data_IF_363987144490
#
_entry.id   IF_363987144490
#
_cell.length_a   1.000
_cell.length_b   1.000
_cell.length_c   1.000
_cell.angle_alpha   90.00
_cell.angle_beta   90.00
_cell.angle_gamma   90.00
#
_symmetry.space_group_name_H-M   'P 1'
#
loop_
_entity.id
_entity.type
_entity.pdbx_description
1 polymer ?
#
# COMPACT_ATOMS: atom_id res chain seq x y z
N UNK A 1 21.23 0.66 11.77
CA UNK A 1 20.39 -0.45 13.43
C UNK A 1 21.32 0.22 14.47
N UNK A 2 21.19 -1.16 14.84
CA UNK A 2 21.95 -1.68 16.39
C UNK A 2 21.72 -3.30 16.38
N UNK A 3 22.73 -3.83 17.05
CA UNK A 3 22.56 -5.30 17.17
C UNK A 3 23.81 -5.83 16.13
N UNK A 4 23.19 -7.11 16.00
CA UNK A 4 24.21 -8.29 14.70
C UNK A 4 23.65 -7.98 13.65
N UNK A 5 25.15 -7.77 12.49
CA UNK A 5 24.77 -7.76 11.48
C UNK A 5 25.19 -9.14 10.61
N UNK A 6 24.27 -9.75 10.00
CA UNK A 6 23.52 -11.09 9.21
C UNK A 6 24.49 -11.67 8.08
N UNK A 7 24.42 -10.70 7.18
CA UNK A 7 24.66 -10.98 5.83
C UNK A 7 25.45 -9.70 5.28
N UNK A 8 26.23 -10.29 4.54
CA UNK A 8 27.38 -9.58 3.78
C UNK A 8 27.60 -9.63 2.36
N UNK A 9 27.85 -8.82 1.71
CA UNK A 9 27.98 -9.08 -0.05
C UNK A 9 27.11 -10.01 -0.44
N UNK A 10 26.03 -9.85 -0.43
CA UNK A 10 24.36 -10.54 -0.87
C UNK A 10 24.59 -10.37 -2.35
N UNK A 11 24.96 -11.77 -3.19
CA UNK A 11 24.53 -11.64 -4.36
C UNK A 11 23.76 -12.57 -4.53
N UNK A 12 22.25 -12.12 -5.36
CA UNK A 12 21.37 -12.67 -5.92
C UNK A 12 21.40 -13.15 -7.15
N UNK A 13 20.82 -14.37 -7.49
CA UNK A 13 20.03 -14.18 -9.02
C UNK A 13 19.16 -13.69 -9.57
N UNK A 14 18.36 -13.80 -8.98
CA UNK A 14 17.12 -12.93 -8.83
C UNK A 14 16.01 -13.85 -8.85
N UNK A 15 15.83 -15.19 -8.13
CA UNK A 15 14.60 -16.43 -8.63
C UNK A 15 14.89 -17.10 -7.49
N UNK A 16 15.87 -16.22 -6.03
CA UNK A 16 15.41 -17.17 -4.93
C UNK A 16 14.43 -16.82 -4.34
N UNK A 17 14.00 -17.58 -3.21
CA UNK A 17 12.73 -17.06 -2.65
C UNK A 17 12.33 -16.25 -1.23
N UNK A 18 13.81 -16.31 -0.85
CA UNK A 18 14.49 -15.38 0.19
C UNK A 18 15.45 -14.53 0.06
N UNK A 19 16.19 -13.64 0.68
CA UNK A 19 17.11 -13.25 0.62
C UNK A 19 18.59 -13.70 1.35
N UNK A 20 18.12 -14.71 2.40
CA UNK A 20 19.15 -16.03 3.25
C UNK A 20 19.41 -17.00 1.83
N UNK A 21 18.73 -17.20 1.29
CA UNK A 21 19.32 -18.24 -0.19
C UNK A 21 20.04 -17.61 -0.92
N UNK A 22 20.26 -16.12 -1.39
CA UNK A 22 21.54 -16.07 -2.32
C UNK A 22 22.55 -15.92 -1.76
N UNK A 23 23.43 -15.69 -2.77
CA UNK A 23 24.95 -16.45 -2.30
C UNK A 23 25.51 -15.05 -1.68
N UNK A 24 26.37 -15.54 -0.35
CA UNK A 24 26.91 -14.67 0.53
C UNK A 24 28.17 -15.70 1.28
N UNK A 25 29.17 -14.87 2.19
CA UNK A 25 29.96 -14.88 2.67
C UNK A 25 29.82 -16.11 4.48
N UNK A 26 28.56 -16.34 4.44
CA UNK A 26 28.56 -17.00 5.67
C UNK A 26 27.66 -16.00 6.67
N UNK A 27 26.87 -16.72 7.52
CA UNK A 27 26.04 -16.05 8.67
C UNK A 27 27.04 -15.39 9.61
N UNK A 28 26.66 -13.63 9.95
CA UNK A 28 27.38 -13.22 10.69
C UNK A 28 29.26 -12.95 10.58
N UNK A 29 29.20 -13.24 9.12
CA UNK A 29 30.90 -13.04 8.65
C UNK A 29 30.80 -11.71 7.39
N UNK A 30 30.93 -10.13 8.18
CA UNK A 30 31.10 -9.24 7.31
C UNK A 30 31.86 -8.38 8.09
N UNK A 31 32.65 -7.36 7.02
CA UNK A 31 33.33 -6.20 7.96
C UNK A 31 32.41 -4.85 7.64
N UNK A 32 31.24 -4.97 8.04
CA UNK A 32 30.16 -4.03 7.97
C UNK A 32 30.07 -3.12 9.18
N UNK A 33 29.85 -1.76 9.36
CA UNK A 33 29.49 -1.31 10.26
C UNK A 33 27.81 -0.66 10.15
N UNK A 34 27.15 -0.13 11.54
CA UNK A 34 25.71 -0.12 10.88
C UNK A 34 25.07 1.31 10.59
N UNK A 35 26.46 1.83 9.92
CA UNK A 35 26.28 2.58 8.97
C UNK A 35 26.04 2.24 7.70
N UNK A 36 26.14 1.51 7.64
CA UNK A 36 26.37 0.20 6.06
C UNK A 36 25.05 -0.67 6.38
N UNK A 37 24.06 -0.63 7.22
CA UNK A 37 22.71 -1.14 7.04
C UNK A 37 21.60 -1.30 5.81
N UNK A 38 21.67 -2.08 4.78
CA UNK A 38 21.28 -1.88 3.78
C UNK A 38 19.65 -1.80 3.89
N UNK A 39 18.86 -0.89 2.51
CA UNK A 39 17.47 -0.73 2.98
C UNK A 39 16.85 -0.81 1.67
N UNK A 40 15.66 -1.20 1.27
CA UNK A 40 15.20 -1.51 -0.25
C UNK A 40 14.05 -0.68 0.00
N UNK A 41 13.67 -0.36 -1.04
CA UNK A 41 12.59 0.26 -1.42
C UNK A 41 11.59 -0.20 -2.41
N UNK A 42 10.72 -1.22 -2.16
CA UNK A 42 10.02 -2.01 -2.72
C UNK A 42 8.97 -1.25 -3.97
N UNK A 43 8.81 -1.69 -5.19
CA UNK A 43 7.80 -1.32 -5.86
C UNK A 43 6.80 -2.11 -5.90
N UNK A 44 6.12 -1.77 -3.92
CA UNK A 44 4.95 -2.23 -3.90
C UNK A 44 4.08 -1.08 -4.20
N UNK A 45 2.44 -1.20 -5.04
CA UNK A 45 1.91 0.10 -4.97
C UNK A 45 1.40 0.49 -3.82
N UNK A 46 1.95 1.25 -3.76
CA UNK A 46 1.77 2.75 -2.32
C UNK A 46 0.50 3.01 -2.20
N UNK A 47 0.05 2.77 -0.99
CA UNK A 47 -1.52 3.19 -1.00
C UNK A 47 -0.96 4.08 0.38
N UNK A 48 -1.74 5.20 0.92
CA UNK A 48 -1.96 5.98 1.58
C UNK A 48 -3.35 6.84 1.68
N UNK A 49 -3.47 7.09 3.47
CA UNK A 49 -4.49 8.07 3.85
C UNK A 49 -4.19 9.07 3.62
N UNK A 50 -5.33 10.41 2.93
CA UNK A 50 -5.24 11.71 3.38
C UNK A 50 -6.23 12.80 3.85
N UNK A 51 -5.59 13.34 4.39
CA UNK A 51 -6.62 14.82 5.35
C UNK A 51 -7.39 13.88 6.53
N UNK A 52 -7.09 12.77 6.92
CA UNK A 52 -7.94 12.01 8.23
C UNK A 52 -6.77 13.17 9.87
N UNK A 53 -7.23 12.84 10.54
CA UNK A 53 -6.48 13.31 11.99
C UNK A 53 -4.87 12.53 12.18
N UNK A 54 -5.36 11.30 11.78
CA UNK A 54 -4.44 10.33 11.69
C UNK A 54 -4.22 9.45 10.81
N UNK A 55 -2.82 8.30 10.82
CA UNK A 55 -2.70 7.64 9.50
C UNK A 55 -3.84 6.50 9.13
N UNK A 56 -4.68 6.20 10.01
CA UNK A 56 -5.48 5.09 9.77
C UNK A 56 -7.08 5.45 9.93
N UNK A 57 -7.05 6.63 9.06
CA UNK A 57 -8.52 7.21 8.88
C UNK A 57 -7.91 8.16 7.39
N UNK A 58 -8.90 8.50 6.21
CA UNK A 58 -8.72 9.61 5.61
C UNK A 58 -9.14 8.97 4.27
N UNK A 59 -9.14 9.73 3.00
CA UNK A 59 -9.33 9.93 1.82
C UNK A 59 -8.29 8.82 0.93
N UNK A 60 -8.65 7.80 0.62
CA UNK A 60 -7.90 6.60 -0.15
C UNK A 60 -6.78 7.38 -1.21
N UNK A 61 -5.90 6.68 -1.31
CA UNK A 61 -5.32 7.44 -2.54
C UNK A 61 -3.98 6.10 -2.86
N UNK A 62 -3.60 6.09 -4.47
CA UNK A 62 -3.12 5.06 -4.62
C UNK A 62 -2.03 5.35 -5.67
N UNK A 63 -0.55 4.88 -5.68
CA UNK A 63 0.13 5.53 -6.42
C UNK A 63 0.10 4.19 -7.40
N UNK A 64 0.32 4.90 -8.37
CA UNK A 64 0.95 3.85 -10.13
C UNK A 64 2.12 3.96 -10.45
N UNK A 65 3.17 4.37 -9.81
CA UNK A 65 3.95 4.39 -10.13
C UNK A 65 4.61 5.40 -10.49
N UNK A 66 4.17 6.54 -10.88
CA UNK A 66 4.80 7.67 -11.41
C UNK A 66 4.04 9.52 -10.76
N UNK A 67 2.72 9.23 -10.41
CA UNK A 67 1.66 10.07 -9.50
C UNK A 67 0.68 9.17 -8.11
N UNK A 68 0.40 10.21 -8.07
CA UNK A 68 -0.88 9.68 -6.67
C UNK A 68 -1.93 10.00 -7.68
N UNK A 69 -3.09 9.20 -6.73
CA UNK A 69 -4.65 9.84 -7.33
C UNK A 69 -5.69 9.04 -6.82
N UNK A 70 -6.65 9.25 -6.45
CA UNK A 70 -7.61 8.44 -5.96
C UNK A 70 -8.53 7.62 -6.29
N UNK A 71 -9.53 6.83 -5.73
CA UNK A 71 -10.63 5.68 -5.84
C UNK A 71 -11.87 6.08 -5.49
N UNK A 72 -12.75 5.93 -6.89
CA UNK A 72 -14.08 6.55 -6.52
C UNK A 72 -14.61 5.36 -5.41
N UNK A 73 -15.82 5.99 -5.26
CA UNK A 73 -16.70 5.50 -4.37
C UNK A 73 -17.85 4.25 -4.58
N UNK A 74 -18.14 4.43 -5.78
CA UNK A 74 -19.17 3.33 -6.50
C UNK A 74 -18.53 2.29 -5.97
N UNK A 75 -19.98 1.53 -5.86
CA UNK A 75 -19.60 0.28 -5.24
C UNK A 75 -18.74 -0.38 -3.46
N UNK A 76 -18.24 0.81 -3.23
CA UNK A 76 -17.48 1.24 -2.07
C UNK A 76 -17.86 1.19 -1.08
N UNK A 77 -17.10 -0.57 0.17
CA UNK A 77 -17.87 -0.91 1.20
C UNK A 77 -17.07 -1.73 1.82
N UNK A 78 -17.22 -2.12 2.88
CA UNK A 78 -16.54 -2.47 4.17
C UNK A 78 -15.46 -3.90 3.91
N UNK A 79 -16.04 -4.61 2.59
CA UNK A 79 -14.60 -5.00 2.03
C UNK A 79 -13.67 -4.88 1.71
N UNK A 80 -13.60 -3.65 0.85
CA UNK A 80 -12.49 -2.47 0.36
C UNK A 80 -11.94 -2.10 1.57
N UNK A 81 -12.79 -1.77 2.76
CA UNK A 81 -11.98 -1.17 3.93
C UNK A 81 -11.49 -1.79 4.38
N UNK A 82 -11.61 -3.11 5.04
CA UNK A 82 -10.98 -4.32 4.97
C UNK A 82 -9.25 -4.64 4.59
N UNK A 83 -10.04 -4.77 3.28
CA UNK A 83 -8.41 -4.79 2.63
C UNK A 83 -7.47 -3.24 2.70
N UNK A 84 -7.84 -2.38 2.66
CA UNK A 84 -7.60 -1.14 2.85
C UNK A 84 -7.04 -1.02 4.18
N UNK A 85 -7.73 -1.30 5.48
CA UNK A 85 -6.94 -1.29 7.01
C UNK A 85 -5.70 -2.43 6.82
N UNK A 86 -6.05 -3.37 6.50
CA UNK A 86 -5.38 -4.28 6.49
C UNK A 86 -3.45 -3.78 5.92
N UNK A 87 -3.93 -3.51 4.72
CA UNK A 87 -2.34 -3.47 3.85
C UNK A 87 -2.14 -2.35 4.72
N UNK A 88 -2.40 -1.45 5.23
CA UNK A 88 -1.37 -0.34 5.99
C UNK A 88 -1.42 -0.82 7.58
N UNK A 89 -1.73 -2.31 7.67
CA UNK A 89 -1.64 -2.34 9.55
C UNK A 89 -2.70 -1.75 10.75
N UNK A 90 -4.12 -1.30 9.77
CA UNK A 90 -4.13 -0.50 10.80
C UNK A 90 -5.28 -1.10 11.53
N UNK A 91 -5.57 -2.24 11.69
CA UNK A 91 -6.74 -3.27 12.00
C UNK A 91 -7.75 -3.46 11.49
N UNK A 92 -8.81 -3.45 12.08
CA UNK A 92 -9.76 -3.95 11.56
C UNK A 92 -10.70 -2.17 11.22
N UNK A 93 -11.58 -3.02 10.01
CA UNK A 93 -12.33 -1.33 9.53
C UNK A 93 -13.30 -1.04 9.93
N UNK A 94 -13.16 0.56 9.93
CA UNK A 94 -14.74 0.76 11.15
C UNK A 94 -16.07 1.59 9.94
N UNK A 95 -15.08 1.99 9.13
CA UNK A 95 -16.30 2.58 8.27
C UNK A 95 -16.12 2.58 6.83
N UNK A 96 -16.43 2.76 5.43
CA UNK A 96 -15.96 2.96 4.50
C UNK A 96 -16.57 4.16 3.78
N UNK A 97 -16.01 5.38 4.09
CA UNK A 97 -16.95 6.49 3.75
C UNK A 97 -17.23 7.18 2.23
N UNK A 98 -17.84 7.45 1.56
CA UNK A 98 -17.62 7.85 0.79
C UNK A 98 -17.88 9.41 0.28
N UNK A 99 -18.15 9.94 -1.04
CA UNK A 99 -18.70 11.61 -0.83
C UNK A 99 -17.74 12.69 -0.62
N UNK A 100 -16.37 12.29 -0.78
CA UNK A 100 -15.00 12.85 -0.24
C UNK A 100 -15.21 13.44 0.90
N UNK A 101 -15.43 12.55 2.19
CA UNK A 101 -15.91 12.40 3.66
C UNK A 101 -14.69 13.50 4.33
N UNK A 102 -13.21 12.90 3.48
CA UNK A 102 -12.10 14.15 4.32
C UNK A 102 -12.00 14.57 3.43
N UNK A 103 -12.74 15.53 2.29
CA UNK A 103 -12.26 16.50 1.59
C UNK A 103 -11.88 15.70 -0.20
N UNK A 104 -12.02 16.35 -1.05
CA UNK A 104 -11.75 16.30 -2.57
C UNK A 104 -10.10 16.01 -3.02
N UNK A 105 -9.93 14.94 -3.22
CA UNK A 105 -8.67 14.70 -3.90
C UNK A 105 -8.39 15.62 -5.01
N UNK A 106 -7.15 15.41 -5.83
CA UNK A 106 -7.36 16.29 -6.68
C UNK A 106 -6.26 15.56 -7.75
N UNK A 107 -5.91 15.61 -9.25
CA UNK A 107 -5.10 14.80 -10.34
C UNK A 107 -6.20 13.52 -10.68
N UNK A 108 -5.65 12.79 -10.96
CA UNK A 108 -6.24 11.39 -11.71
C UNK A 108 -7.31 10.67 -10.38
N UNK A 109 -8.42 10.09 -11.19
CA UNK A 109 -8.92 8.94 -10.28
C UNK A 109 -8.87 7.76 -11.16
N UNK A 110 -8.03 6.83 -10.01
CA UNK A 110 -7.13 5.64 -10.48
C UNK A 110 -8.27 4.68 -10.51
N UNK A 111 -8.82 4.35 -9.54
CA UNK A 111 -9.87 3.02 -9.81
C UNK A 111 -10.92 3.32 -9.44
N UNK A 112 -12.50 2.66 -10.08
CA UNK A 112 -13.17 2.81 -9.91
C UNK A 112 -14.01 0.96 -9.65
N UNK A 113 -15.81 1.09 -9.46
CA UNK A 113 -15.92 -0.15 -9.07
C UNK A 113 -15.09 -1.22 -8.52
N UNK A 114 -14.94 -0.92 -7.59
CA UNK A 114 -13.47 -1.56 -6.55
C UNK A 114 -14.51 -3.08 -5.49
N UNK A 115 -14.07 -4.04 -6.12
CA UNK A 115 -15.44 -4.87 -5.56
C UNK A 115 -14.27 -6.13 -4.72
N UNK A 116 -13.52 -5.70 -3.45
CA UNK A 116 -12.95 -6.76 -2.54
C UNK A 116 -13.89 -7.73 -2.37
N UNK A 117 -12.96 -9.19 -1.67
CA UNK A 117 -13.90 -9.99 -1.04
C UNK A 117 -13.16 -10.01 0.68
N UNK A 118 -12.61 -9.14 0.93
CA UNK A 118 -11.69 -8.57 2.05
C UNK A 118 -10.45 -9.56 2.57
N UNK A 119 -9.92 -10.36 1.72
CA UNK A 119 -8.43 -11.12 1.82
C UNK A 119 -7.66 -10.75 0.43
N UNK A 120 -7.87 -10.15 0.15
CA UNK A 120 -7.18 -9.73 -0.93
C UNK A 120 -5.59 -8.63 -0.22
N UNK A 121 -4.55 -9.18 -0.36
CA UNK A 121 -2.70 -8.32 0.05
C UNK A 121 -2.85 -6.89 -0.29
N UNK A 122 -3.55 -6.67 -1.51
CA UNK A 122 -3.74 -4.95 -1.46
C UNK A 122 -5.45 -4.70 -2.50
N UNK A 123 -5.23 -3.54 -2.48
CA UNK A 123 -6.24 -2.68 -2.42
C UNK A 123 -6.83 -2.92 -4.09
N UNK A 124 -5.68 -3.09 -5.17
CA UNK A 124 -5.34 -3.18 -6.87
C UNK A 124 -5.20 -4.13 -6.73
N UNK A 125 -5.22 -5.39 -6.39
CA UNK A 125 -5.65 -6.89 -6.43
C UNK A 125 -7.43 -7.27 -6.43
N UNK A 126 -7.68 -6.60 -6.26
CA UNK A 126 -9.77 -6.16 -6.14
C UNK A 126 -9.66 -6.42 -6.97
N UNK A 127 -11.14 -6.91 -7.79
CA UNK A 127 -11.82 -6.69 -8.92
C UNK A 127 -11.99 -5.23 -8.86
N UNK A 128 -12.11 -4.58 -10.11
CA UNK A 128 -11.86 -3.27 -10.51
C UNK A 128 -12.13 -2.99 -12.19
N UNK A 129 -12.88 -2.08 -12.97
CA UNK A 129 -13.20 -1.26 -13.94
C UNK A 129 -11.53 -0.79 -15.02
N UNK A 130 -10.52 -1.34 -14.26
CA UNK A 130 -9.22 -0.74 -15.12
C UNK A 130 -8.92 0.19 -14.56
N UNK A 131 -7.21 0.55 -14.11
CA UNK A 131 -6.76 1.61 -13.93
C UNK A 131 -7.33 2.98 -14.64
N UNK A 132 -7.72 4.31 -14.53
CA UNK A 132 -7.91 4.96 -14.84
C UNK A 132 -9.70 4.78 -15.88
N UNK A 133 -10.36 3.96 -15.50
CA UNK A 133 -11.61 4.15 -16.25
C UNK A 133 -12.44 4.31 -15.27
N UNK A 134 -13.20 5.25 -15.68
CA UNK A 134 -14.17 5.84 -14.31
C UNK A 134 -15.08 6.61 -14.96
N UNK A 135 -16.41 6.59 -14.39
CA UNK A 135 -17.24 8.03 -14.59
C UNK A 135 -17.55 8.78 -13.61
N UNK A 136 -16.39 8.71 -12.41
CA UNK A 136 -16.77 9.46 -11.62
C UNK A 136 -15.89 11.01 -11.21
N UNK A 137 -16.30 11.95 -10.08
CA UNK A 137 -15.42 13.12 -10.31
C UNK A 137 -15.01 12.85 -9.16
N UNK A 138 -14.36 13.95 -8.13
CA UNK A 138 -13.38 13.87 -7.07
C UNK A 138 -14.52 14.28 -6.15
N UNK A 139 -16.11 14.95 -6.11
CA UNK A 139 -17.37 14.50 -5.09
C UNK A 139 -17.24 13.29 -4.41
N UNK A 140 -16.60 12.22 -5.37
CA UNK A 140 -17.43 10.72 -5.24
C UNK A 140 -15.96 9.98 -4.76
N UNK A 141 -14.68 11.18 -4.21
CA UNK A 141 -13.35 10.17 -3.55
C UNK A 141 -13.68 9.60 -2.45
N UNK A 142 -13.66 8.07 -2.16
CA UNK A 142 -13.73 6.94 -1.19
C UNK A 142 -13.27 7.29 -0.25
N UNK A 143 -13.15 6.69 0.90
CA UNK A 143 -12.16 6.87 2.49
C UNK A 143 -12.82 5.92 2.94
N UNK A 144 -11.63 5.42 4.55
CA UNK A 144 -11.93 4.66 4.99
C UNK A 144 -11.59 5.61 6.60
N UNK A 145 -12.25 4.62 7.40
CA UNK A 145 -11.69 4.37 8.92
C UNK A 145 -11.61 3.57 9.51
N UNK A 146 -10.15 3.46 10.40
CA UNK A 146 -10.25 2.39 10.82
C UNK A 146 -9.75 1.78 11.74
N UNK A 147 -9.57 0.94 12.85
CA UNK A 147 -9.53 0.99 14.73
C UNK A 147 -8.46 1.64 15.23
#
# INVERSE_FOLDING_TARGET
GSGSIFLDDVQCRGDEPSLQMCRHNGWGVHNCWHMEDASVICAGTRLRLSDGRNICEGRVEVYNGSSWGTVCDDMWDLSDAQVVCQQLGCGQPMAAPGNAHFGLGSGSIFLDDVQCRGDEPSLQMCRHNGWGVHNCWHMEDASVICA
#
